data_IF_662045345081
#
_entry.id   IF_662045345081
#
_cell.length_a   1.000
_cell.length_b   1.000
_cell.length_c   1.000
_cell.angle_alpha   90.00
_cell.angle_beta   90.00
_cell.angle_gamma   90.00
#
_symmetry.space_group_name_H-M   'P 1'
#
loop_
_entity.id
_entity.type
_entity.pdbx_description
1 polymer ?
#
# COMPACT_ATOMS: atom_id res chain seq x y z
N UNK A 1 -13.68 -5.76 -8.12
CA UNK A 1 -13.58 -4.61 -8.66
C UNK A 1 -12.96 -4.96 -9.88
N UNK A 2 -13.03 -4.70 -11.38
CA UNK A 2 -12.61 -4.96 -12.41
C UNK A 2 -12.39 -3.61 -12.82
N UNK A 3 -11.72 -3.88 -14.38
CA UNK A 3 -12.03 -2.65 -15.20
C UNK A 3 -11.92 -3.26 -16.88
N UNK A 4 -12.63 -2.69 -17.92
CA UNK A 4 -12.50 -3.39 -19.06
C UNK A 4 -11.58 -4.27 -19.73
N UNK A 5 -10.04 -3.61 -19.34
CA UNK A 5 -8.66 -3.73 -20.20
C UNK A 5 -8.62 -5.21 -19.07
N UNK A 6 -9.39 -5.97 -18.08
CA UNK A 6 -8.67 -6.71 -17.95
C UNK A 6 -8.26 -6.93 -15.80
N UNK A 7 -7.76 -5.90 -15.30
CA UNK A 7 -7.33 -5.69 -13.90
C UNK A 7 -8.50 -5.76 -13.39
N UNK A 8 -8.39 -6.65 -12.72
CA UNK A 8 -9.06 -7.66 -11.49
C UNK A 8 -8.75 -7.29 -9.96
N UNK A 9 -9.74 -6.92 -9.41
CA UNK A 9 -9.32 -6.63 -7.50
C UNK A 9 -10.08 -7.02 -6.47
N UNK A 10 -9.49 -7.74 -5.67
CA UNK A 10 -10.42 -8.23 -4.11
C UNK A 10 -9.45 -7.28 -3.53
N UNK A 11 -10.72 -6.67 -2.66
CA UNK A 11 -10.66 -5.79 -1.52
C UNK A 11 -11.43 -6.04 -0.46
N UNK A 12 -10.75 -6.26 0.57
CA UNK A 12 -11.24 -6.52 1.85
C UNK A 12 -11.65 -5.24 2.78
N UNK A 13 -12.45 -5.48 3.55
CA UNK A 13 -12.90 -4.13 4.59
C UNK A 13 -11.55 -3.50 5.04
N UNK A 14 -10.56 -4.16 5.25
CA UNK A 14 -9.41 -3.22 5.76
C UNK A 14 -8.21 -3.33 4.51
N UNK A 15 -8.43 -3.32 2.97
CA UNK A 15 -7.70 -2.91 1.98
C UNK A 15 -7.17 -3.95 1.76
N UNK A 16 -6.81 -5.59 2.33
CA UNK A 16 -6.41 -6.43 2.17
C UNK A 16 -6.88 -7.17 0.78
N UNK A 17 -6.60 -8.26 0.27
CA UNK A 17 -7.38 -9.20 -1.00
C UNK A 17 -6.29 -8.88 -2.22
N UNK A 18 -5.96 -9.71 -3.40
CA UNK A 18 -5.17 -9.61 -4.52
C UNK A 18 -5.71 -8.60 -5.69
N UNK A 19 -4.83 -8.17 -6.76
CA UNK A 19 -5.13 -7.64 -7.48
C UNK A 19 -4.21 -8.40 -8.74
N UNK A 20 -5.05 -8.48 -10.16
CA UNK A 20 -4.03 -8.96 -10.99
C UNK A 20 -4.98 -8.47 -12.63
N UNK A 21 -4.55 -8.80 -13.53
CA UNK A 21 -4.55 -9.24 -14.75
C UNK A 21 -5.38 -10.16 -15.14
N UNK A 22 -4.44 -11.41 -15.06
CA UNK A 22 -4.49 -12.74 -15.29
C UNK A 22 -3.92 -13.40 -13.89
N UNK A 23 -3.90 -14.91 -14.35
CA UNK A 23 -3.41 -16.04 -13.42
C UNK A 23 -1.50 -16.35 -13.33
N UNK A 24 -1.28 -15.44 -14.59
CA UNK A 24 0.43 -15.26 -14.65
C UNK A 24 0.98 -13.58 -14.15
N UNK A 25 -0.04 -12.76 -13.74
CA UNK A 25 0.15 -11.27 -13.69
C UNK A 25 0.02 -10.84 -12.78
N UNK A 26 0.21 -11.08 -11.19
CA UNK A 26 -0.49 -10.21 -9.80
C UNK A 26 0.40 -9.00 -9.87
N UNK A 27 0.03 -8.12 -9.28
CA UNK A 27 0.47 -7.14 -8.80
C UNK A 27 0.76 -7.25 -7.19
N UNK A 28 -0.42 -7.62 -6.61
CA UNK A 28 -0.53 -8.03 -5.29
C UNK A 28 -0.57 -9.60 -5.33
N UNK A 29 0.13 -10.28 -4.08
CA UNK A 29 0.47 -11.81 -3.66
C UNK A 29 -1.57 -12.38 -3.65
N UNK A 30 -1.14 -13.38 -4.73
CA UNK A 30 -2.62 -14.13 -4.63
C UNK A 30 -2.91 -14.44 -3.20
N UNK A 31 -4.28 -14.30 -2.98
CA UNK A 31 -5.27 -14.80 -1.70
C UNK A 31 -5.28 -16.29 -1.66
N UNK A 32 -4.62 -17.30 -1.02
CA UNK A 32 -4.59 -18.88 -1.13
C UNK A 32 -5.11 -19.09 0.42
N UNK A 33 -5.05 -20.63 0.44
CA UNK A 33 -5.22 -21.10 1.74
C UNK A 33 -3.65 -21.88 2.07
N UNK A 34 -2.85 -21.34 1.42
CA UNK A 34 -1.55 -21.84 1.87
C UNK A 34 -0.79 -21.04 1.92
N UNK A 35 -1.30 -19.33 2.01
CA UNK A 35 -0.52 -18.16 2.69
C UNK A 35 -1.48 -17.35 3.20
N UNK A 36 -2.43 -17.92 3.89
CA UNK A 36 -3.08 -17.03 4.74
C UNK A 36 -2.82 -16.13 5.82
N UNK A 37 -1.63 -16.62 6.73
CA UNK A 37 -1.04 -16.25 7.39
C UNK A 37 0.55 -15.80 7.52
N UNK A 38 0.90 -15.58 6.01
CA UNK A 38 2.12 -15.35 5.51
C UNK A 38 2.07 -13.99 4.09
N UNK A 39 0.30 -14.03 3.67
CA UNK A 39 0.09 -13.13 2.65
C UNK A 39 0.44 -11.41 3.07
N UNK A 40 1.14 -11.30 2.15
CA UNK A 40 1.84 -9.57 1.95
C UNK A 40 0.90 -8.84 0.93
N UNK A 41 -0.59 -9.10 1.17
CA UNK A 41 -1.30 -8.04 0.17
C UNK A 41 -1.92 -6.49 0.26
N UNK A 42 -1.65 -6.35 1.47
CA UNK A 42 -2.11 -5.22 2.18
C UNK A 42 -1.63 -3.32 1.40
N UNK A 43 -2.95 -3.35 1.09
CA UNK A 43 -2.96 -1.83 0.48
C UNK A 43 -2.97 -0.50 1.75
N UNK A 44 -2.08 -0.01 2.47
CA UNK A 44 -1.95 0.58 3.51
C UNK A 44 -1.46 2.28 3.54
N UNK A 45 -2.28 2.57 4.22
CA UNK A 45 -1.90 4.13 4.26
C UNK A 45 -1.61 5.00 5.90
N UNK A 46 -0.80 5.32 6.39
CA UNK A 46 -0.08 5.29 7.52
C UNK A 46 -0.13 6.90 7.56
N UNK A 47 -0.74 7.79 8.79
CA UNK A 47 0.01 8.86 9.49
C UNK A 47 0.67 8.72 10.71
N UNK A 48 1.64 9.04 10.62
CA UNK A 48 2.77 9.31 11.49
C UNK A 48 2.59 10.81 12.40
N UNK A 49 1.88 10.94 13.70
CA UNK A 49 1.62 12.25 14.16
C UNK A 49 2.62 12.51 15.20
N UNK A 50 2.94 13.98 15.20
CA UNK A 50 3.91 14.41 15.81
C UNK A 50 3.36 14.02 17.49
N UNK A 51 4.46 13.53 18.06
CA UNK A 51 4.15 13.37 19.57
C UNK A 51 3.10 12.32 19.84
N UNK A 52 2.42 12.05 19.00
CA UNK A 52 1.40 10.88 19.06
C UNK A 52 1.53 9.63 19.09
N UNK A 53 2.39 9.34 17.86
CA UNK A 53 2.86 8.08 17.51
C UNK A 53 2.09 8.10 15.50
N UNK A 54 2.17 6.24 15.62
CA UNK A 54 1.50 6.51 13.83
C UNK A 54 0.40 5.97 14.13
N UNK A 55 -0.45 5.89 12.86
CA UNK A 55 -1.66 5.35 12.50
C UNK A 55 -2.41 4.93 11.39
N UNK A 56 -2.61 3.32 11.20
CA UNK A 56 -3.20 3.43 10.03
C UNK A 56 -4.51 3.72 9.95
N UNK A 57 -4.65 4.27 8.45
CA UNK A 57 -6.02 4.55 7.93
C UNK A 57 -6.79 3.37 7.91
N UNK A 58 -6.38 2.50 7.18
CA UNK A 58 -7.21 1.84 6.78
C UNK A 58 -7.91 0.16 7.77
N UNK A 59 -6.53 0.38 9.17
CA UNK A 59 -6.87 -0.61 10.59
C UNK A 59 -5.73 -2.01 10.45
N UNK A 60 -4.98 -1.38 9.05
CA UNK A 60 -3.92 -3.16 9.77
C UNK A 60 -2.82 -2.40 10.25
N UNK A 61 -2.85 -2.44 11.66
CA UNK A 61 -1.67 -2.41 12.53
C UNK A 61 -1.41 -3.17 13.85
N UNK A 62 -0.41 -3.66 13.88
CA UNK A 62 -0.53 -4.47 15.30
C UNK A 62 -1.15 -3.52 16.42
N UNK A 63 -1.11 -2.18 16.71
CA UNK A 63 -2.07 -1.95 17.77
C UNK A 63 -3.78 -2.24 17.53
N UNK A 64 -3.90 -1.35 16.18
CA UNK A 64 -5.32 -2.09 16.08
C UNK A 64 -6.12 -3.11 16.17
N UNK A 65 -5.09 -3.95 15.63
CA UNK A 65 -5.45 -5.58 15.53
C UNK A 65 -5.30 -5.74 16.90
N UNK A 66 -4.77 -5.49 17.97
CA UNK A 66 -5.15 -6.31 19.39
C UNK A 66 -6.37 -5.37 19.94
N UNK A 67 -6.57 -3.97 19.02
CA UNK A 67 -7.59 -3.76 20.08
C UNK A 67 -8.85 -4.26 19.56
N UNK A 68 -9.05 -4.68 18.22
CA UNK A 68 -10.14 -5.63 18.01
C UNK A 68 -11.66 -6.46 19.43
N UNK A 69 -12.74 -5.75 18.88
CA UNK A 69 -13.87 -6.45 19.51
C UNK A 69 -13.36 -5.59 21.27
N UNK A 70 -12.77 -4.85 21.14
CA UNK A 70 -12.42 -3.57 22.72
C UNK A 70 -13.28 -2.53 22.27
N UNK A 71 -13.42 -1.41 23.46
CA UNK A 71 -13.85 -0.62 23.63
C UNK A 71 -12.77 0.56 23.16
N UNK A 72 -11.43 0.16 22.67
CA UNK A 72 -10.62 1.08 21.98
C UNK A 72 -10.56 0.93 20.78
N UNK A 73 -11.31 -0.03 20.18
CA UNK A 73 -11.04 -0.31 18.93
C UNK A 73 -11.85 1.11 18.01
N UNK A 74 -11.19 1.47 16.88
CA UNK A 74 -11.37 2.67 16.00
C UNK A 74 -12.89 2.61 15.46
N UNK A 75 -13.66 3.22 15.24
CA UNK A 75 -14.74 3.78 15.11
C UNK A 75 -14.56 3.23 13.45
N UNK A 76 -15.12 2.36 12.59
CA UNK A 76 -15.48 2.32 10.79
C UNK A 76 -16.58 2.27 10.80
N UNK A 77 -16.63 2.21 9.35
CA UNK A 77 -18.11 1.88 8.79
C UNK A 77 -17.50 1.84 7.25
N UNK A 78 -17.78 0.94 6.35
CA UNK A 78 -17.79 0.42 4.79
C UNK A 78 -19.11 0.80 4.19
N UNK A 79 -18.75 1.70 2.91
CA UNK A 79 -19.79 1.86 1.74
C UNK A 79 -19.13 0.71 0.69
N UNK A 80 -20.21 0.12 0.00
CA UNK A 80 -19.91 -0.24 -1.46
C UNK A 80 -20.33 -0.07 -2.03
N UNK A 81 -20.53 0.18 -3.54
CA UNK A 81 -21.07 0.09 -4.71
C UNK A 81 -20.61 -0.50 -5.83
N UNK A 82 -21.22 -0.73 -6.90
CA UNK A 82 -20.59 -1.48 -8.10
C UNK A 82 -19.39 -0.75 -8.67
N UNK A 83 -18.13 -1.70 -8.52
CA UNK A 83 -17.01 -1.64 -8.89
C UNK A 83 -16.56 -0.59 -7.92
N UNK A 84 -16.69 -0.03 -7.30
CA UNK A 84 -15.85 0.90 -5.78
C UNK A 84 -16.48 0.34 -4.77
N UNK A 85 -15.46 0.89 -3.32
CA UNK A 85 -15.65 1.02 -2.04
C UNK A 85 -15.43 1.96 -1.21
N UNK A 86 -15.59 2.22 -0.33
CA UNK A 86 -15.34 3.39 0.53
C UNK A 86 -15.12 3.05 1.90
N UNK A 87 -14.15 3.01 3.00
CA UNK A 87 -13.86 2.73 3.60
C UNK A 87 -13.56 4.26 4.72
N UNK A 88 -14.68 3.85 6.23
CA UNK A 88 -14.41 5.44 6.67
C UNK A 88 -13.54 4.56 8.07
N UNK A 89 -12.64 5.50 8.72
CA UNK A 89 -12.27 5.44 10.17
C UNK A 89 -12.12 6.20 10.80
N UNK A 90 -12.28 6.49 12.12
CA UNK A 90 -12.11 7.31 12.66
C UNK A 90 -11.83 6.71 14.69
N UNK A 91 -10.22 7.30 14.23
CA UNK A 91 -9.60 7.17 15.73
C UNK A 91 -9.62 8.28 16.78
N UNK A 92 -10.32 8.30 17.81
CA UNK A 92 -10.05 9.42 18.88
C UNK A 92 -8.77 9.65 19.75
N UNK A 93 -8.41 8.12 19.50
CA UNK A 93 -6.91 8.80 20.28
C UNK A 93 -5.72 9.64 19.70
N UNK A 94 -6.06 9.49 18.29
CA UNK A 94 -4.89 9.89 17.20
C UNK A 94 -5.21 11.40 16.49
N UNK A 95 -6.92 11.69 17.27
CA UNK A 95 -7.97 13.14 16.68
C UNK A 95 -7.30 13.04 14.89
N UNK A 96 -7.40 11.30 14.46
CA UNK A 96 -7.85 11.33 12.88
C UNK A 96 -8.96 10.44 12.35
N UNK A 97 -9.39 11.34 11.24
CA UNK A 97 -10.38 10.28 10.65
C UNK A 97 -9.68 10.61 9.09
N UNK A 98 -10.12 9.14 8.68
CA UNK A 98 -9.87 8.76 7.21
C UNK A 98 -11.11 8.61 6.77
N UNK A 99 -11.47 8.88 5.22
CA UNK A 99 -12.20 8.15 4.31
C UNK A 99 -10.72 7.75 3.04
N UNK A 100 -11.30 6.54 2.63
CA UNK A 100 -10.53 5.77 1.22
C UNK A 100 -11.48 4.93 0.45
N UNK A 101 -11.64 5.39 -0.83
CA UNK A 101 -12.52 5.42 -1.96
C UNK A 101 -11.92 4.78 -2.69
N UNK A 102 -11.93 3.12 -3.13
CA UNK A 102 -11.45 2.40 -3.78
C UNK A 102 -11.87 1.80 -4.90
N UNK A 103 -11.36 1.80 -6.52
CA UNK A 103 -12.03 1.76 -7.37
C UNK A 103 -10.69 1.20 -8.34
N UNK A 104 -11.32 0.47 -9.31
CA UNK A 104 -10.42 0.44 -10.89
C UNK A 104 -10.68 0.84 -11.84
N UNK A 105 -9.90 1.74 -12.40
CA UNK A 105 -10.40 2.55 -13.93
C UNK A 105 -11.15 1.38 -14.75
N UNK A 106 -11.89 1.84 -15.65
CA UNK A 106 -12.48 1.25 -16.39
C UNK A 106 -11.84 1.21 -17.64
N UNK A 107 -11.14 2.13 -18.22
CA UNK A 107 -10.46 2.29 -19.33
C UNK A 107 -8.64 1.78 -19.47
N UNK A 108 -7.78 1.51 -18.14
CA UNK A 108 -6.35 1.81 -17.62
C UNK A 108 -6.53 0.50 -16.77
N UNK A 109 -5.42 -0.19 -16.72
CA UNK A 109 -4.78 -1.25 -15.66
C UNK A 109 -4.42 -0.53 -14.38
N UNK A 110 -4.98 0.22 -14.13
CA UNK A 110 -4.99 0.70 -12.39
C UNK A 110 -5.77 0.85 -11.33
N UNK A 111 -5.74 0.51 -10.27
CA UNK A 111 -6.63 -0.06 -9.22
C UNK A 111 -6.46 1.91 -8.01
N UNK A 112 -7.37 2.59 -8.13
CA UNK A 112 -6.88 3.57 -7.79
C UNK A 112 -7.47 4.11 -5.83
N UNK A 113 -6.75 4.45 -5.15
CA UNK A 113 -6.83 4.89 -4.27
C UNK A 113 -7.18 6.25 -3.86
N UNK A 114 -8.49 6.90 -3.41
CA UNK A 114 -8.08 8.43 -3.07
C UNK A 114 -8.89 8.78 -1.73
N UNK A 115 -7.62 8.51 -0.34
CA UNK A 115 -7.03 9.34 0.38
C UNK A 115 -7.53 9.85 1.05
N UNK A 116 -8.58 10.53 1.97
CA UNK A 116 -8.87 11.99 2.89
C UNK A 116 -8.57 11.67 4.15
N UNK A 117 -7.32 12.54 4.97
CA UNK A 117 -7.30 12.67 6.34
C UNK A 117 -7.54 14.01 6.71
N UNK A 118 -8.34 13.61 7.55
CA UNK A 118 -8.86 15.09 7.94
C UNK A 118 -8.53 14.81 9.82
N UNK A 119 -8.17 16.00 10.00
CA UNK A 119 -8.06 16.18 11.74
C UNK A 119 -8.73 16.65 12.51
N UNK A 120 -9.37 15.91 13.36
CA UNK A 120 -10.82 15.65 14.53
C UNK A 120 -10.59 16.58 15.59
N UNK A 121 -8.94 16.83 15.87
CA UNK A 121 -9.21 18.07 16.91
C UNK A 121 -9.06 19.32 16.68
N UNK A 122 -9.02 20.04 17.75
CA UNK A 122 -9.54 21.40 17.99
C UNK A 122 -7.96 22.07 17.48
N UNK A 123 -7.52 21.57 17.78
CA UNK A 123 -5.75 21.60 17.99
C UNK A 123 -4.91 21.47 16.44
N UNK A 124 -4.27 22.42 15.43
CA UNK A 124 -3.29 21.72 14.82
C UNK A 124 -3.03 20.44 15.27
N UNK A 125 -2.36 19.64 14.20
CA UNK A 125 -2.01 18.07 14.14
C UNK A 125 -0.44 18.42 13.26
N UNK A 126 0.26 18.09 13.34
CA UNK A 126 1.79 17.71 12.22
C UNK A 126 1.87 16.19 11.96
N UNK A 127 1.58 15.93 10.76
CA UNK A 127 1.31 14.68 10.19
C UNK A 127 2.51 14.54 9.25
N UNK A 128 2.95 12.99 9.44
CA UNK A 128 3.43 12.54 7.89
C UNK A 128 3.00 11.25 7.59
N UNK A 129 2.53 11.29 6.24
CA UNK A 129 1.43 10.55 5.58
C UNK A 129 2.92 9.69 4.83
N UNK A 130 2.41 8.39 5.22
CA UNK A 130 2.88 6.99 3.99
C UNK A 130 1.92 6.41 3.67
N UNK A 131 2.39 5.93 2.26
CA UNK A 131 1.84 4.97 1.67
C UNK A 131 2.29 3.82 1.24
N UNK A 132 2.11 2.27 1.46
CA UNK A 132 2.67 1.15 1.14
C UNK A 132 1.75 0.49 0.46
N UNK A 133 2.15 -0.54 -0.59
CA UNK A 133 1.57 -1.56 -1.36
C UNK A 133 2.51 -2.58 -1.72
N UNK A 134 2.77 -3.49 -1.05
CA UNK A 134 3.59 -4.92 -1.60
C UNK A 134 3.41 -5.17 -3.18
N UNK A 135 4.31 -5.16 -3.83
CA UNK A 135 4.37 -5.81 -5.28
C UNK A 135 4.90 -6.86 -5.13
N UNK A 136 3.77 -7.92 -5.48
CA UNK A 136 4.43 -9.29 -6.24
C UNK A 136 5.04 -9.38 -7.03
N UNK A 137 4.32 -9.02 -8.43
CA UNK A 137 4.84 -8.87 -9.64
C UNK A 137 5.28 -10.30 -9.82
N UNK A 138 4.55 -11.28 -10.02
CA UNK A 138 4.29 -12.80 -10.23
C UNK A 138 4.05 -13.16 -10.80
N UNK A 139 3.78 -15.06 -11.23
CA UNK A 139 2.64 -15.74 -11.36
C UNK A 139 1.81 -16.08 -10.34
N UNK A 140 0.19 -16.89 -10.40
CA UNK A 140 0.41 -17.84 -8.92
C UNK A 140 0.79 -18.83 -8.78
N UNK A 141 1.11 -19.57 -9.33
CA UNK A 141 2.05 -20.94 -9.69
C UNK A 141 3.19 -19.97 -8.81
N UNK A 142 3.89 -19.22 -8.55
CA UNK A 142 4.86 -18.42 -7.79
C UNK A 142 4.74 -18.71 -6.43
N UNK A 143 3.40 -18.56 -6.11
CA UNK A 143 3.27 -18.78 -4.67
C UNK A 143 4.25 -19.75 -3.06
N UNK A 144 4.15 -20.79 -4.36
CA UNK A 144 5.36 -22.14 -3.60
C UNK A 144 6.35 -21.45 -3.36
N UNK A 145 7.12 -21.17 -3.95
CA UNK A 145 9.00 -20.57 -4.39
C UNK A 145 9.00 -19.95 -3.59
N UNK A 146 9.64 -20.07 -2.84
CA UNK A 146 10.48 -18.66 -1.67
C UNK A 146 10.62 -17.43 -2.30
N UNK A 147 10.51 -16.55 -1.52
CA UNK A 147 9.97 -15.45 -1.97
C UNK A 147 11.59 -14.62 -2.65
N UNK A 148 12.55 -14.94 -1.57
CA UNK A 148 13.92 -14.49 -1.47
C UNK A 148 14.36 -14.91 -2.96
N UNK A 149 14.12 -15.97 -3.19
CA UNK A 149 14.63 -16.71 -4.59
C UNK A 149 14.02 -16.05 -5.84
N UNK A 150 12.77 -15.81 -5.54
CA UNK A 150 11.95 -15.39 -7.20
C UNK A 150 12.21 -13.55 -7.15
N UNK A 151 11.96 -13.32 -5.49
CA UNK A 151 12.77 -11.81 -5.94
C UNK A 151 14.07 -11.01 -6.29
N UNK A 152 14.56 -12.10 -6.50
CA UNK A 152 15.95 -12.23 -7.60
C UNK A 152 15.79 -11.91 -8.80
N UNK A 153 14.43 -11.97 -9.59
CA UNK A 153 14.21 -11.41 -11.05
C UNK A 153 13.33 -9.82 -10.82
N UNK A 154 13.69 -9.28 -9.95
CA UNK A 154 13.23 -8.28 -9.87
C UNK A 154 14.02 -6.97 -10.45
N UNK A 155 13.65 -5.88 -10.73
CA UNK A 155 14.18 -4.99 -11.42
C UNK A 155 13.42 -3.69 -10.94
N UNK A 156 13.87 -2.86 -9.88
CA UNK A 156 12.73 -0.96 -9.14
C UNK A 156 13.67 -0.82 -9.57
N UNK A 157 12.52 0.25 -9.79
CA UNK A 157 13.54 1.68 -10.39
C UNK A 157 12.09 2.79 -9.38
N UNK A 158 12.71 3.83 -8.82
CA UNK A 158 11.80 4.79 -7.98
C UNK A 158 11.88 5.98 -9.24
N UNK A 159 10.32 6.65 -9.52
CA UNK A 159 10.24 7.81 -10.63
C UNK A 159 9.81 8.59 -9.74
N UNK A 160 9.37 9.47 -10.04
CA UNK A 160 9.12 11.11 -9.25
C UNK A 160 8.09 11.23 -8.57
N UNK A 161 7.03 9.86 -8.88
CA UNK A 161 5.66 9.56 -8.41
C UNK A 161 5.40 8.55 -7.59
N UNK A 162 6.76 7.46 -7.89
CA UNK A 162 6.36 6.63 -7.01
C UNK A 162 7.58 5.26 -7.57
N UNK A 163 7.57 3.93 -7.67
CA UNK A 163 8.10 2.58 -7.79
C UNK A 163 7.70 1.77 -9.29
N UNK A 164 8.54 1.33 -9.95
CA UNK A 164 8.56 0.46 -11.21
C UNK A 164 8.98 -0.50 -10.77
N UNK A 165 8.42 -1.84 -11.23
CA UNK A 165 9.23 -2.88 -10.71
C UNK A 165 8.89 -3.93 -12.01
N UNK A 166 9.94 -4.48 -12.54
CA UNK A 166 10.13 -4.99 -14.01
C UNK A 166 10.57 -6.18 -13.63
N UNK A 167 10.11 -7.81 -13.40
CA UNK A 167 10.35 -8.87 -13.65
C UNK A 167 11.21 -9.03 -14.51
N UNK A 168 12.49 -9.79 -14.97
CA UNK A 168 13.31 -10.27 -15.63
C UNK A 168 12.43 -11.48 -16.70
N UNK A 169 11.81 -11.96 -16.07
CA UNK A 169 11.81 -13.32 -16.51
C UNK A 169 9.85 -13.72 -15.70
N UNK A 170 8.78 -14.04 -16.42
CA UNK A 170 7.64 -14.09 -16.07
C UNK A 170 7.74 -15.97 -15.77
N UNK A 171 6.51 -16.89 -15.31
CA UNK A 171 6.34 -17.92 -15.53
C UNK A 171 5.33 -18.23 -15.48
N UNK A 172 5.04 -19.31 -16.71
CA UNK A 172 3.72 -19.84 -16.70
C UNK A 172 3.86 -21.37 -17.28
N UNK A 173 3.13 -22.24 -17.52
CA UNK A 173 2.44 -23.71 -17.41
C UNK A 173 3.67 -24.41 -18.65
N UNK A 174 4.54 -23.57 -19.30
CA UNK A 174 5.46 -23.95 -20.23
C UNK A 174 6.89 -23.37 -19.60
N UNK A 175 6.58 -22.92 -18.64
CA UNK A 175 8.24 -22.99 -17.61
C UNK A 175 8.61 -21.19 -17.46
N UNK A 176 10.00 -21.05 -17.59
CA UNK A 176 9.92 -19.58 -17.43
C UNK A 176 9.70 -18.68 -18.86
N UNK A 177 9.37 -17.86 -19.29
CA UNK A 177 9.61 -16.85 -20.62
C UNK A 177 10.13 -15.27 -20.26
N UNK A 178 10.55 -14.55 -21.18
CA UNK A 178 10.95 -13.25 -20.86
C UNK A 178 9.74 -12.33 -20.32
N UNK A 179 9.77 -12.02 -19.50
CA UNK A 179 8.64 -10.97 -18.76
C UNK A 179 8.39 -9.35 -19.82
N UNK A 180 7.58 -8.88 -20.05
CA UNK A 180 7.50 -7.60 -21.01
C UNK A 180 5.91 -6.80 -20.17
N UNK A 181 5.92 -7.36 -18.86
CA UNK A 181 5.20 -6.70 -17.76
C UNK A 181 5.62 -6.13 -17.20
N UNK A 182 6.11 -4.66 -16.57
CA UNK A 182 5.47 -3.83 -15.75
C UNK A 182 4.55 -3.50 -14.25
N UNK A 183 4.88 -3.58 -13.41
CA UNK A 183 4.06 -3.25 -12.67
C UNK A 183 4.57 -1.77 -11.73
N UNK A 184 3.75 -0.76 -10.93
CA UNK A 184 3.81 0.53 -10.70
C UNK A 184 2.89 0.47 -9.50
N UNK A 185 3.44 1.03 -8.47
CA UNK A 185 2.49 2.04 -7.52
C UNK A 185 2.95 3.10 -7.38
N UNK A 186 1.86 4.15 -7.81
CA UNK A 186 2.62 6.11 -8.20
C UNK A 186 1.45 6.49 -6.80
N UNK A 187 1.99 7.47 -6.23
CA UNK A 187 1.21 8.40 -5.39
C UNK A 187 1.13 9.82 -5.82
N UNK A 188 0.67 10.80 -5.68
CA UNK A 188 0.79 11.83 -5.10
C UNK A 188 0.02 12.60 -4.25
N UNK A 189 0.11 13.71 -3.50
CA UNK A 189 -1.09 15.05 -2.71
C UNK A 189 -1.62 15.64 -3.91
N UNK A 190 -3.17 15.89 -3.30
CA UNK A 190 -4.26 16.67 -3.96
C UNK A 190 -3.60 17.78 -4.78
N UNK A 191 -3.79 17.58 -5.81
CA UNK A 191 -3.11 18.54 -6.69
C UNK A 191 -2.07 17.96 -7.69
N UNK A 192 -1.71 17.36 -7.41
CA UNK A 192 -0.49 16.46 -8.36
C UNK A 192 1.12 16.95 -7.69
N UNK A 193 1.16 17.04 -6.68
CA UNK A 193 2.22 17.66 -5.77
C UNK A 193 3.44 16.02 -5.69
N UNK A 194 4.69 16.04 -6.20
CA UNK A 194 5.16 14.87 -5.75
C UNK A 194 5.64 14.36 -4.52
N UNK A 195 5.40 13.11 -4.41
CA UNK A 195 6.16 12.68 -2.77
C UNK A 195 7.65 12.99 -2.82
N UNK A 196 7.91 12.94 -1.21
CA UNK A 196 9.38 13.50 -0.74
C UNK A 196 10.29 12.39 -0.81
N UNK A 197 9.85 11.06 -0.56
CA UNK A 197 10.80 10.12 -1.20
C UNK A 197 10.00 8.64 -0.75
N UNK A 198 10.58 7.57 -1.11
CA UNK A 198 9.98 6.67 -1.88
C UNK A 198 10.80 4.97 -0.68
N UNK A 199 10.13 3.68 -0.50
CA UNK A 199 10.82 2.71 -0.13
C UNK A 199 10.39 1.64 -1.43
N UNK A 200 11.37 1.09 -2.13
CA UNK A 200 11.04 0.58 -3.73
C UNK A 200 11.20 -0.73 -2.92
N UNK A 201 11.65 -1.75 -1.62
CA UNK A 201 11.90 -2.84 -1.03
C UNK A 201 11.55 -2.73 0.09
N UNK A 202 10.82 -4.21 0.64
CA UNK A 202 10.00 -4.36 1.61
C UNK A 202 11.22 -4.37 2.54
N UNK A 203 12.21 -4.40 2.80
CA UNK A 203 13.30 -4.27 4.55
C UNK A 203 13.79 -3.32 4.25
N UNK A 204 12.96 -1.85 3.24
CA UNK A 204 13.57 -0.54 3.82
C UNK A 204 12.49 -0.09 4.27
N UNK A 205 11.43 -0.97 4.56
CA UNK A 205 9.79 -0.16 4.73
C UNK A 205 9.59 -0.79 6.37
N UNK A 206 9.93 -2.13 6.07
CA UNK A 206 9.65 -3.32 7.51
C UNK A 206 10.82 -2.53 8.46
N UNK A 207 11.82 -3.05 8.07
CA UNK A 207 12.69 -3.57 9.07
C UNK A 207 13.48 -4.86 8.44
N UNK A 208 14.80 -5.17 9.70
CA UNK A 208 14.62 -6.43 9.27
C UNK A 208 14.41 -7.29 10.49
N UNK A 209 13.86 -8.31 10.27
CA UNK A 209 12.65 -8.91 10.46
C UNK A 209 11.49 -8.63 10.94
N UNK A 210 11.05 -6.84 10.32
CA UNK A 210 10.03 -6.53 10.58
C UNK A 210 8.55 -7.00 9.91
N UNK A 211 7.59 -6.17 10.37
CA UNK A 211 6.35 -6.75 9.62
C UNK A 211 5.29 -5.35 9.07
N UNK A 212 4.60 -5.21 8.39
CA UNK A 212 3.76 -4.73 7.53
C UNK A 212 2.88 -4.20 8.95
N UNK A 213 2.78 -4.50 9.62
CA UNK A 213 1.52 -4.22 10.99
C UNK A 213 2.51 -3.36 11.88
N UNK A 214 3.94 -3.10 11.97
CA UNK A 214 4.45 -2.23 12.62
C UNK A 214 5.50 -1.89 11.55
N UNK A 215 6.02 -1.50 10.96
CA UNK A 215 6.87 -0.82 10.03
C UNK A 215 7.72 0.06 10.70
N UNK A 216 9.06 0.05 10.36
CA UNK A 216 10.40 0.59 10.77
C UNK A 216 10.30 2.11 10.35
N UNK A 217 9.62 1.78 8.84
CA UNK A 217 9.97 3.12 8.07
C UNK A 217 8.91 4.23 8.65
N UNK A 218 7.63 3.97 9.38
CA UNK A 218 6.86 4.76 10.12
C UNK A 218 7.23 5.10 11.54
N UNK A 219 7.54 4.03 12.00
CA UNK A 219 7.39 4.12 13.63
C UNK A 219 8.87 5.07 13.69
N UNK A 220 10.06 5.25 13.18
CA UNK A 220 11.27 5.50 13.56
C UNK A 220 11.13 6.51 12.50
N UNK A 221 10.28 7.47 11.99
CA UNK A 221 10.25 8.07 10.94
C UNK A 221 11.37 8.37 9.42
N UNK A 222 12.27 7.06 9.37
CA UNK A 222 13.18 6.74 8.50
C UNK A 222 12.66 7.37 6.83
N UNK A 223 13.78 7.98 6.97
CA UNK A 223 13.55 8.59 4.87
C UNK A 223 14.09 7.75 4.64
N UNK A 224 13.52 7.15 3.41
CA UNK A 224 13.20 6.76 2.21
C UNK A 224 13.90 7.00 1.44
N UNK A 225 14.84 6.20 0.03
CA UNK A 225 15.48 6.91 -1.07
C UNK A 225 14.64 7.91 -1.94
N UNK A 226 15.48 8.87 -2.88
CA UNK A 226 15.02 9.49 -3.73
C UNK A 226 14.72 9.08 -4.84
N UNK A 227 13.69 9.79 -5.73
CA UNK A 227 13.29 9.38 -7.49
C UNK A 227 15.05 9.08 -8.42
N UNK A 228 14.62 8.08 -9.28
CA UNK A 228 16.25 8.15 -9.92
C UNK A 228 16.68 6.19 -9.05
N UNK A 229 16.48 6.16 -8.37
CA UNK A 229 17.41 4.93 -7.49
C UNK A 229 16.73 3.39 -7.87
N UNK A 230 17.96 3.16 -8.17
CA UNK A 230 17.60 1.26 -9.32
C UNK A 230 17.90 0.39 -7.94
N UNK A 231 17.43 -0.70 -8.24
CA UNK A 231 17.43 -2.02 -7.17
C UNK A 231 17.44 -3.05 -7.86
N UNK A 232 18.44 -4.11 -7.71
CA UNK A 232 18.18 -5.43 -7.92
C UNK A 232 18.13 -6.45 -6.92
N UNK A 233 17.29 -7.39 -7.41
CA UNK A 233 16.79 -8.04 -6.26
C UNK A 233 16.57 -8.74 -5.27
N UNK A 234 15.56 -7.66 -5.20
CA UNK A 234 14.91 -7.85 -3.18
C UNK A 234 13.12 -8.07 -3.91
N UNK A 235 13.18 -7.99 -2.99
CA UNK A 235 11.09 -8.33 -2.50
C UNK A 235 10.64 -6.53 -2.59
N UNK A 236 10.36 -6.04 -4.04
CA UNK A 236 9.21 -5.26 -4.36
C UNK A 236 8.41 -4.51 -3.18
N UNK A 237 8.97 -3.07 -3.04
CA UNK A 237 7.18 -2.71 -2.11
C UNK A 237 7.35 -1.13 -2.75
N UNK A 238 6.11 -0.49 -2.75
CA UNK A 238 5.51 0.54 -3.31
C UNK A 238 5.19 1.37 -1.87
N UNK A 239 6.14 1.84 -1.35
CA UNK A 239 6.01 2.47 -0.60
C UNK A 239 6.41 4.19 -0.59
N UNK A 240 5.95 4.61 -0.46
CA UNK A 240 5.86 6.27 -0.59
C UNK A 240 5.35 7.69 0.68
N UNK A 241 6.58 7.94 0.98
CA UNK A 241 6.20 8.70 1.98
C UNK A 241 5.86 10.21 1.01
N UNK A 242 5.09 10.86 1.71
CA UNK A 242 4.78 12.56 1.34
C UNK A 242 5.13 13.51 2.21
N UNK A 243 5.53 14.60 1.96
CA UNK A 243 6.22 15.77 2.32
C UNK A 243 5.18 15.72 4.36
N UNK A 244 6.21 15.90 4.99
CA UNK A 244 4.92 16.43 6.42
C UNK A 244 4.16 17.90 6.42
N UNK A 245 3.17 17.99 6.79
CA UNK A 245 2.21 18.80 7.00
C UNK A 245 1.62 19.20 8.17
N UNK A 246 1.15 20.52 8.30
CA UNK A 246 0.25 20.91 9.66
C UNK A 246 -1.07 21.05 9.20
N UNK A 247 -1.36 20.02 9.55
CA UNK A 247 -3.57 19.81 9.27
C UNK A 247 -3.98 20.69 10.71
N UNK A 248 -4.88 21.96 10.25
CA UNK A 248 -5.20 22.49 11.24
C UNK A 248 -6.79 22.20 11.91
N UNK A 249 -7.40 22.65 12.64
CA UNK A 249 -8.64 22.03 13.18
C UNK A 249 -9.68 21.69 11.80
N UNK A 250 -10.20 20.57 11.72
CA UNK A 250 -10.85 19.92 10.31
C UNK A 250 -10.42 20.34 9.63
N UNK A 251 -9.47 20.71 8.96
CA UNK A 251 -8.83 20.06 7.99
C UNK A 251 -8.50 19.32 7.28
N UNK A 252 -8.75 18.94 6.21
CA UNK A 252 -8.31 17.78 5.25
C UNK A 252 -7.55 17.47 4.12
N UNK A 253 -6.46 16.73 4.48
CA UNK A 253 -5.65 16.52 3.05
C UNK A 253 -5.88 15.50 2.54
N UNK A 254 -5.92 15.09 1.05
CA UNK A 254 -6.25 14.20 -0.16
C UNK A 254 -4.41 13.50 -0.85
N UNK A 255 -4.73 12.81 -0.64
CA UNK A 255 -3.74 11.68 -1.64
C UNK A 255 -4.64 10.87 -2.09
N UNK A 256 -3.95 10.61 -3.38
CA UNK A 256 -3.65 9.49 -4.55
C UNK A 256 -2.87 8.14 -4.98
N UNK A 257 -3.44 7.39 -4.44
CA UNK A 257 -2.45 6.23 -4.73
C UNK A 257 -2.71 5.30 -5.83
#
# INVERSE_FOLDING_TARGET
LAGENGLKSAITPSLGGDSKLDQNHFLLEPVSIENLHNNRNTRNFWCRIKGKGYWSACGASAEQESQKYTDKQDKSSLEAGFMWQKLHRTSEKYGLQSEILSFVTVKGDAEIHLVKITNTEEEEQEITPVAVIPVYGRSADNLRDHRHVTSLLHRIRTTKYGIEVKPVLSFDERGHQKNDTAYFVYGSEGGGTEPESFYPDVEMFIGEGGSFLIPEAVREEKKGVPAGTEIEGKEAAGGIRFASRILRPHETAVYVV
#
